data_IF_091883412051
#
_entry.id   IF_091883412051
#
_cell.length_a   1.000
_cell.length_b   1.000
_cell.length_c   1.000
_cell.angle_alpha   90.00
_cell.angle_beta   90.00
_cell.angle_gamma   90.00
#
_symmetry.space_group_name_H-M   'P 1'
#
loop_
_entity.id
_entity.type
_entity.pdbx_description
1 polymer ?
#
# COMPACT_ATOMS: atom_id res chain seq x y z
N UNK A 1 3.76 -17.57 -15.76
CA UNK A 1 4.14 -17.30 -16.63
C UNK A 1 4.07 -18.92 -17.37
N UNK A 2 5.00 -19.63 -16.30
CA UNK A 2 4.74 -21.18 -16.77
C UNK A 2 3.43 -21.87 -17.23
N UNK A 3 2.15 -21.35 -16.50
CA UNK A 3 1.21 -22.11 -16.69
C UNK A 3 0.39 -21.34 -18.01
N UNK A 4 0.60 -20.48 -18.01
CA UNK A 4 0.09 -19.39 -19.33
C UNK A 4 1.61 -19.20 -20.27
N UNK A 5 2.03 -19.65 -21.08
CA UNK A 5 3.26 -19.34 -22.34
C UNK A 5 2.96 -18.74 -23.23
N UNK A 6 1.64 -18.50 -23.25
CA UNK A 6 0.96 -17.59 -24.63
C UNK A 6 0.71 -15.95 -24.38
N UNK A 7 0.65 -15.83 -23.13
CA UNK A 7 0.23 -14.43 -22.32
C UNK A 7 1.40 -13.39 -22.13
N UNK A 8 1.53 -12.35 -23.24
CA UNK A 8 2.34 -11.02 -22.79
C UNK A 8 1.78 -10.11 -21.44
N UNK A 9 2.58 -9.91 -21.03
CA UNK A 9 2.23 -9.70 -19.52
C UNK A 9 3.04 -7.75 -19.66
N UNK A 10 2.54 -6.84 -19.66
CA UNK A 10 3.34 -5.73 -19.51
C UNK A 10 3.12 -5.13 -18.22
N UNK A 11 3.60 -5.03 -17.29
CA UNK A 11 3.26 -4.41 -15.63
C UNK A 11 3.82 -2.80 -15.79
N UNK A 12 2.83 -1.95 -15.33
CA UNK A 12 2.93 -0.24 -14.86
C UNK A 12 3.16 -0.36 -13.49
N UNK A 13 3.90 0.30 -12.75
CA UNK A 13 3.95 0.25 -11.41
C UNK A 13 4.04 2.20 -11.27
N UNK A 14 2.63 2.43 -10.80
CA UNK A 14 2.61 4.31 -10.16
C UNK A 14 1.41 4.34 -9.03
N UNK A 15 1.58 5.08 -8.54
CA UNK A 15 -0.08 5.12 -7.44
C UNK A 15 -1.36 4.75 -7.50
N UNK A 16 -2.21 4.98 -6.66
CA UNK A 16 -3.50 4.28 -7.24
C UNK A 16 -4.53 5.37 -7.84
N UNK A 17 -4.16 6.40 -7.98
CA UNK A 17 -5.12 7.60 -8.86
C UNK A 17 -4.67 7.13 -10.24
N UNK A 18 -3.32 7.54 -10.25
CA UNK A 18 -3.12 7.23 -11.66
C UNK A 18 -3.19 5.78 -12.19
N UNK A 19 -2.92 4.89 -12.00
CA UNK A 19 -3.53 3.41 -12.41
C UNK A 19 -5.11 3.19 -12.38
N UNK A 20 -5.80 4.79 -11.72
CA UNK A 20 -6.81 4.40 -12.37
C UNK A 20 -7.21 5.20 -13.46
N UNK A 21 -6.48 5.73 -13.92
CA UNK A 21 -6.65 7.21 -14.71
C UNK A 21 -6.06 6.18 -16.00
N UNK A 22 -4.76 5.23 -16.02
CA UNK A 22 -4.38 4.44 -16.90
C UNK A 22 -5.26 3.71 -17.43
N UNK A 23 -6.34 3.00 -16.32
CA UNK A 23 -7.40 2.56 -16.61
C UNK A 23 -8.68 2.71 -17.52
N UNK A 24 -8.89 4.24 -16.78
CA UNK A 24 -10.70 4.71 -17.76
C UNK A 24 -9.65 5.14 -18.94
N UNK A 25 -8.49 5.09 -19.11
CA UNK A 25 -7.75 5.32 -20.61
C UNK A 25 -8.10 4.44 -21.40
N UNK A 26 -8.06 3.01 -21.40
CA UNK A 26 -7.56 1.82 -21.97
C UNK A 26 -6.33 1.76 -22.15
N UNK A 27 -5.62 2.20 -21.54
CA UNK A 27 -4.13 2.07 -21.28
C UNK A 27 -3.31 0.97 -20.74
N UNK A 28 -4.07 0.26 -20.15
CA UNK A 28 -3.89 -0.74 -19.35
C UNK A 28 -5.10 -1.71 -19.07
N UNK A 29 -5.52 -3.12 -19.05
CA UNK A 29 -6.57 -3.77 -18.56
C UNK A 29 -7.50 -4.15 -17.41
N UNK A 30 -6.06 -4.18 -16.43
CA UNK A 30 -6.30 -4.49 -14.91
C UNK A 30 -5.77 -3.78 -14.00
N UNK A 31 -6.12 -3.13 -13.58
CA UNK A 31 -5.23 -2.56 -12.03
C UNK A 31 -5.45 -3.09 -10.74
N UNK A 32 -4.40 -3.44 -9.89
CA UNK A 32 -3.79 -4.05 -8.92
C UNK A 32 -3.84 -2.96 -7.75
N UNK A 33 -4.72 -2.22 -6.99
CA UNK A 33 -4.59 -0.82 -6.01
C UNK A 33 -5.01 -0.99 -4.80
N UNK A 34 -4.52 -0.45 -3.89
CA UNK A 34 -4.64 -0.34 -2.27
C UNK A 34 -5.54 0.99 -2.27
N UNK A 35 -6.31 0.07 -1.18
CA UNK A 35 -7.13 0.86 -0.73
C UNK A 35 -8.68 0.88 -1.48
N UNK A 36 -9.57 1.63 -1.41
CA UNK A 36 -10.99 1.91 -2.18
C UNK A 36 -11.08 3.13 -2.97
N UNK A 37 -11.31 2.80 -3.98
CA UNK A 37 -11.54 3.60 -4.84
C UNK A 37 -13.29 4.08 -5.10
N UNK A 38 -14.20 5.50 -4.58
CA UNK A 38 -14.67 5.53 -4.58
C UNK A 38 -15.77 6.01 -5.97
N UNK A 39 -14.52 5.49 -7.07
CA UNK A 39 -15.25 5.73 -8.54
C UNK A 39 -16.57 3.80 -9.31
N UNK A 40 -17.87 4.05 -9.12
CA UNK A 40 -18.48 2.96 -10.15
C UNK A 40 -18.07 2.53 -11.14
N UNK A 41 -17.23 3.61 -12.20
CA UNK A 41 -16.95 2.95 -13.17
C UNK A 41 -16.05 1.93 -13.17
N UNK A 42 -15.83 1.32 -12.54
CA UNK A 42 -14.88 0.24 -12.12
C UNK A 42 -15.73 -1.09 -11.36
N UNK A 43 -15.59 -2.46 -11.90
CA UNK A 43 -16.01 -3.55 -11.26
C UNK A 43 -14.74 -3.45 -10.12
N UNK A 44 -14.93 -4.20 -9.21
CA UNK A 44 -14.25 -3.79 -7.77
C UNK A 44 -14.10 -5.94 -6.88
N UNK A 45 -12.43 -6.50 -7.40
CA UNK A 45 -12.42 -7.70 -6.53
C UNK A 45 -11.38 -7.44 -5.28
N UNK A 46 -12.01 -7.45 -3.95
CA UNK A 46 -10.95 -7.62 -3.10
C UNK A 46 -10.70 -8.68 -3.01
N UNK A 47 -9.30 -8.95 -3.31
CA UNK A 47 -7.99 -9.85 -3.06
C UNK A 47 -7.12 -10.31 -1.88
N UNK A 48 -6.76 -9.03 -1.08
CA UNK A 48 -6.39 -9.26 0.09
C UNK A 48 -6.29 -8.22 0.94
N UNK A 49 -6.22 -8.74 2.28
CA UNK A 49 -5.92 -7.51 3.11
C UNK A 49 -4.73 -7.43 3.99
N UNK A 50 -4.19 -6.34 4.06
CA UNK A 50 -2.83 -5.79 4.11
C UNK A 50 -2.88 -5.16 5.12
N UNK A 51 -1.91 -5.91 6.56
CA UNK A 51 -1.70 -4.33 7.55
C UNK A 51 -0.62 -3.46 7.42
N UNK A 52 -0.53 -2.48 7.99
CA UNK A 52 0.01 -1.40 7.88
C UNK A 52 0.22 -1.41 9.45
N UNK A 53 1.94 -1.20 9.54
CA UNK A 53 2.48 -1.72 11.22
C UNK A 53 3.27 -0.23 10.95
N UNK A 54 3.58 0.35 11.98
CA UNK A 54 4.96 1.61 12.35
C UNK A 54 5.99 0.89 12.67
N UNK A 55 6.60 1.45 11.57
CA UNK A 55 8.33 1.50 11.78
C UNK A 55 9.15 2.51 12.08
N UNK A 56 10.69 2.32 13.18
CA UNK A 56 11.20 3.38 13.37
C UNK A 56 12.73 2.77 13.03
N UNK A 57 13.68 3.74 12.77
CA UNK A 57 14.94 3.20 13.06
C UNK A 57 15.19 2.21 14.36
N UNK A 58 16.45 1.46 13.56
CA UNK A 58 17.23 0.48 14.98
C UNK A 58 17.10 1.50 16.62
N UNK A 59 16.88 0.92 17.42
CA UNK A 59 17.06 1.09 18.60
C UNK A 59 15.93 2.16 18.81
N UNK A 60 14.82 2.12 18.22
CA UNK A 60 13.57 3.08 18.71
C UNK A 60 12.78 2.10 19.51
N UNK A 61 12.02 2.59 20.31
CA UNK A 61 11.06 2.00 21.57
C UNK A 61 9.86 0.99 20.50
N UNK A 62 10.10 -0.33 21.20
CA UNK A 62 9.19 -1.17 20.74
C UNK A 62 7.46 -0.99 20.85
N UNK A 63 7.15 0.49 21.81
CA UNK A 63 5.76 0.83 21.79
C UNK A 63 5.86 2.34 21.87
N UNK A 64 5.09 2.96 21.10
CA UNK A 64 4.85 4.71 21.03
C UNK A 64 3.51 4.74 21.54
N UNK A 65 3.45 5.65 22.11
CA UNK A 65 1.92 6.45 22.47
C UNK A 65 1.42 7.91 21.62
N UNK A 66 0.89 8.56 21.61
CA UNK A 66 -0.03 9.50 20.83
C UNK A 66 0.75 10.52 21.21
N UNK A 67 1.27 11.02 22.28
CA UNK A 67 2.20 12.20 22.52
C UNK A 67 3.75 12.17 21.71
N UNK A 68 4.19 10.46 21.84
CA UNK A 68 5.61 10.82 20.69
C UNK A 68 5.17 10.15 19.59
N UNK A 69 4.19 10.01 19.22
CA UNK A 69 4.36 9.74 17.40
C UNK A 69 3.95 11.76 17.12
N UNK A 70 3.68 12.53 17.79
CA UNK A 70 3.51 14.27 17.71
C UNK A 70 4.96 14.44 17.73
N UNK A 71 5.84 13.89 17.89
CA UNK A 71 7.12 14.90 18.47
C UNK A 71 8.45 14.10 16.97
N UNK A 72 7.62 13.08 16.31
CA UNK A 72 8.37 12.76 15.40
C UNK A 72 8.48 13.11 14.24
N UNK A 73 9.44 12.90 13.22
CA UNK A 73 9.69 13.52 12.09
C UNK A 73 8.70 11.92 11.02
N UNK A 74 7.21 12.22 10.57
CA UNK A 74 6.74 11.14 9.91
C UNK A 74 7.74 11.06 8.39
N UNK A 75 7.68 10.39 7.71
CA UNK A 75 8.04 9.42 6.27
C UNK A 75 6.72 9.28 5.69
N UNK A 76 5.98 9.52 4.73
CA UNK A 76 5.00 8.78 4.20
C UNK A 76 5.19 8.91 2.57
N UNK A 77 4.15 8.41 2.13
CA UNK A 77 3.62 8.62 0.44
C UNK A 77 3.18 9.85 0.15
N UNK A 78 3.08 10.23 -0.90
CA UNK A 78 2.57 11.13 -1.84
C UNK A 78 1.07 11.14 -1.75
N UNK A 79 0.40 12.12 -2.14
CA UNK A 79 -0.75 12.27 -2.55
C UNK A 79 -1.23 11.45 -3.47
N UNK A 80 -2.36 10.72 -2.97
CA UNK A 80 -3.03 9.23 -4.48
C UNK A 80 -2.68 8.47 -4.19
N UNK A 81 -1.36 8.02 -3.35
CA UNK A 81 -1.27 7.08 -3.13
C UNK A 81 -2.18 6.16 -2.30
N UNK A 82 -2.44 4.79 -1.77
CA UNK A 82 -3.46 4.01 -1.24
C UNK A 82 -2.70 3.87 0.48
N UNK A 83 -1.21 3.68 0.69
CA UNK A 83 -0.50 4.41 1.42
C UNK A 83 -0.30 5.25 2.45
N UNK A 84 -0.33 6.12 2.10
CA UNK A 84 -0.38 7.80 2.02
C UNK A 84 -1.91 7.96 2.49
N UNK A 85 -2.83 7.90 2.07
CA UNK A 85 -4.45 7.64 2.16
C UNK A 85 -4.35 7.07 3.96
N UNK A 86 -3.91 5.84 3.94
CA UNK A 86 -3.97 5.00 5.23
C UNK A 86 -3.11 5.60 6.52
N UNK A 87 -1.91 6.74 6.07
CA UNK A 87 -1.16 7.20 6.97
C UNK A 87 -2.14 8.04 7.89
N UNK A 88 -3.05 8.95 6.76
CA UNK A 88 -3.56 10.32 7.15
C UNK A 88 -4.88 9.43 7.95
N UNK A 89 -5.31 8.74 7.89
CA UNK A 89 -6.92 8.13 8.27
C UNK A 89 -5.90 7.73 9.92
N UNK A 90 -4.76 6.87 9.72
CA UNK A 90 -4.33 6.63 11.24
C UNK A 90 -3.79 7.33 12.18
N UNK A 91 -3.65 8.71 11.52
CA UNK A 91 -3.50 10.25 12.36
C UNK A 91 -4.91 10.34 13.13
N UNK A 92 -5.56 10.79 12.18
CA UNK A 92 -6.75 11.00 12.25
C UNK A 92 -7.71 10.20 13.36
N UNK A 93 -7.21 9.18 13.21
CA UNK A 93 -7.93 8.01 14.43
C UNK A 93 -7.07 8.05 15.60
N UNK A 94 -5.69 8.91 15.19
CA UNK A 94 -5.22 8.79 16.93
C UNK A 94 -4.87 10.12 17.55
N UNK A 95 -5.78 10.92 16.75
CA UNK A 95 -5.87 12.47 17.10
C UNK A 95 -4.39 12.68 16.79
N UNK A 96 -3.58 12.22 15.58
CA UNK A 96 -2.29 12.83 16.06
C UNK A 96 -2.12 14.17 15.11
N UNK A 97 -1.40 14.92 15.78
CA UNK A 97 -0.86 16.46 14.62
C UNK A 97 0.59 16.27 14.63
N UNK A 98 1.03 15.93 13.16
CA UNK A 98 2.51 15.27 12.59
C UNK A 98 3.22 16.50 12.70
N UNK A 99 4.34 16.78 13.59
CA UNK A 99 5.08 18.19 13.56
C UNK A 99 5.46 18.15 12.20
N UNK A 100 6.44 17.38 11.90
CA UNK A 100 7.19 17.50 10.07
C UNK A 100 6.64 15.93 9.89
N UNK A 101 6.84 16.55 8.31
CA UNK A 101 6.19 15.43 7.22
C UNK A 101 7.31 15.11 6.41
N UNK A 102 8.31 14.06 5.80
CA UNK A 102 8.73 13.96 4.50
C UNK A 102 7.75 13.17 3.52
N UNK A 103 8.13 13.68 2.49
CA UNK A 103 7.16 12.90 1.21
C UNK A 103 8.20 12.00 0.33
N UNK A 104 7.57 10.64 0.03
CA UNK A 104 8.41 9.69 -0.85
C UNK A 104 7.01 9.36 -1.86
N UNK A 105 7.51 8.96 -2.94
CA UNK A 105 7.00 8.64 -3.93
C UNK A 105 6.89 6.86 -4.13
N UNK A 106 7.57 5.92 -3.54
CA UNK A 106 8.23 4.81 -3.91
C UNK A 106 7.67 4.21 -1.66
N UNK A 107 7.17 2.76 -1.49
CA UNK A 107 7.37 2.00 -0.78
C UNK A 107 8.63 1.85 -0.10
N UNK A 108 9.62 1.47 -1.19
CA UNK A 108 10.90 1.85 -0.87
C UNK A 108 11.82 2.44 -0.42
N UNK A 109 11.35 4.07 -0.92
CA UNK A 109 11.92 4.84 -0.12
C UNK A 109 11.70 5.11 0.79
N UNK A 110 10.42 5.13 1.36
CA UNK A 110 10.09 5.38 2.59
C UNK A 110 10.58 4.16 3.75
N UNK A 111 11.04 3.09 2.91
CA UNK A 111 11.77 2.26 3.76
C UNK A 111 13.33 2.62 4.24
N UNK A 112 14.19 2.73 3.74
CA UNK A 112 15.20 3.21 3.35
C UNK A 112 15.47 4.74 3.85
N UNK A 113 14.69 5.55 3.75
CA UNK A 113 14.44 6.94 4.35
C UNK A 113 14.58 6.51 6.12
N UNK A 114 13.70 5.20 6.78
CA UNK A 114 13.51 4.94 7.86
C UNK A 114 14.87 4.51 8.13
N UNK A 115 15.25 3.42 8.15
CA UNK A 115 16.55 2.54 7.95
C UNK A 115 17.66 3.77 7.74
N UNK A 116 17.67 4.93 7.53
CA UNK A 116 18.75 5.85 7.22
C UNK A 116 18.18 7.32 8.46
N UNK A 117 17.65 6.46 9.27
CA UNK A 117 17.57 7.29 10.42
C UNK A 117 16.69 9.08 10.27
N UNK A 118 15.91 8.78 9.60
CA UNK A 118 15.35 10.02 8.88
C UNK A 118 14.11 10.02 9.40
N UNK A 119 12.92 9.16 10.14
CA UNK A 119 12.03 9.36 10.56
C UNK A 119 11.26 8.04 10.68
N UNK A 120 9.81 8.01 11.06
CA UNK A 120 9.07 6.91 11.24
C UNK A 120 8.14 6.82 10.39
N UNK A 121 7.65 5.32 10.12
CA UNK A 121 6.51 5.15 8.90
C UNK A 121 5.71 4.15 8.87
N UNK A 122 4.23 4.22 8.21
CA UNK A 122 3.49 3.25 8.09
C UNK A 122 4.02 2.35 6.83
N UNK A 123 3.98 1.44 6.91
CA UNK A 123 4.48 0.08 5.67
C UNK A 123 3.60 -1.24 5.78
N UNK A 124 3.39 -1.92 5.15
CA UNK A 124 2.88 -3.07 5.00
C UNK A 124 3.48 -4.16 5.70
N UNK A 125 2.94 -4.88 6.19
CA UNK A 125 3.80 -5.86 7.49
C UNK A 125 4.46 -6.82 6.99
N UNK A 126 4.17 -7.10 5.52
CA UNK A 126 4.92 -7.91 4.71
C UNK A 126 6.66 -7.78 4.52
N UNK A 127 6.49 -6.40 4.27
CA UNK A 127 7.46 -5.22 3.91
C UNK A 127 8.12 -5.07 5.77
N UNK A 128 7.50 -4.49 5.94
CA UNK A 128 8.16 -4.10 7.32
C UNK A 128 8.86 -5.67 8.07
N UNK A 129 8.37 -6.55 8.48
CA UNK A 129 8.46 -8.02 8.65
C UNK A 129 9.75 -8.43 8.35
N UNK A 130 9.97 -8.00 6.36
CA UNK A 130 11.60 -8.61 5.92
C UNK A 130 12.64 -7.58 6.50
N UNK A 131 11.96 -6.43 6.60
CA UNK A 131 12.88 -5.31 7.06
C UNK A 131 13.47 -5.14 8.41
N UNK A 132 12.53 -5.33 9.27
CA UNK A 132 13.22 -6.05 10.52
C UNK A 132 13.84 -7.22 11.18
N UNK A 133 13.27 -8.81 10.30
CA UNK A 133 14.33 -9.40 10.36
C UNK A 133 15.60 -9.55 9.53
N UNK A 134 15.84 -8.74 8.59
CA UNK A 134 16.80 -8.10 8.47
C UNK A 134 18.03 -7.04 8.95
N UNK A 135 17.19 -6.71 10.30
CA UNK A 135 17.95 -6.06 11.02
C UNK A 135 18.13 -4.32 10.62
N UNK A 136 16.99 -3.69 9.38
CA UNK A 136 17.29 -2.58 8.79
C UNK A 136 16.28 -1.79 9.60
N UNK A 137 15.33 -2.33 10.07
CA UNK A 137 14.50 -1.65 10.96
C UNK A 137 13.80 -1.92 12.29
N UNK A 138 13.09 -1.29 12.89
CA UNK A 138 12.02 -1.63 14.62
C UNK A 138 10.83 -1.69 13.73
N UNK A 139 10.16 -2.59 14.29
CA UNK A 139 8.61 -2.22 14.32
C UNK A 139 8.19 -2.10 15.72
N UNK A 140 6.73 -0.80 16.11
CA UNK A 140 6.73 -0.46 16.83
C UNK A 140 5.19 -0.59 17.07
N UNK A 141 4.49 -1.36 18.24
CA UNK A 141 3.16 -1.34 18.34
C UNK A 141 2.93 0.06 18.60
N UNK A 142 1.79 0.20 18.31
CA UNK A 142 0.83 1.17 18.63
C UNK A 142 -0.87 0.67 18.73
N UNK A 143 -1.46 1.82 19.34
CA UNK A 143 -2.68 1.46 19.83
C UNK A 143 -3.76 0.92 19.21
N UNK A 144 -3.72 1.79 17.91
CA UNK A 144 -4.76 1.71 16.65
C UNK A 144 -3.93 0.71 15.30
N UNK A 145 -4.58 -0.07 14.90
CA UNK A 145 -4.26 -0.75 13.87
C UNK A 145 -4.70 -0.38 12.34
N UNK A 146 -3.68 -0.15 11.46
CA UNK A 146 -3.94 0.38 10.11
C UNK A 146 -4.32 -0.82 9.28
N UNK A 147 -5.09 -0.97 8.39
CA UNK A 147 -5.18 -1.91 7.43
C UNK A 147 -6.04 -1.39 6.52
N UNK A 148 -5.28 -1.95 5.22
CA UNK A 148 -6.07 -1.51 3.62
C UNK A 148 -6.14 -3.02 3.05
N UNK A 149 -7.57 -2.85 2.10
CA UNK A 149 -7.51 -3.65 1.04
C UNK A 149 -6.92 -3.75 -0.25
N UNK A 150 -6.35 -4.80 -0.61
CA UNK A 150 -6.14 -4.79 -2.28
C UNK A 150 -7.28 -5.20 -3.08
N UNK A 151 -6.95 -4.20 -4.18
CA UNK A 151 -8.48 -4.31 -5.01
C UNK A 151 -8.24 -4.34 -6.52
N UNK A 152 -8.36 -5.57 -7.19
CA UNK A 152 -8.45 -5.81 -8.57
C UNK A 152 -9.51 -4.79 -9.20
N UNK A 153 -8.93 -4.45 -10.50
CA UNK A 153 -10.16 -3.07 -10.89
C UNK A 153 -10.37 -3.63 -12.14
N UNK A 154 -11.07 -3.47 -12.80
CA UNK A 154 -11.62 -3.62 -14.21
C UNK A 154 -12.36 -2.22 -14.86
N UNK A 155 -12.98 -1.89 -15.93
CA UNK A 155 -13.98 -1.16 -16.96
C UNK A 155 -15.16 -1.91 -16.47
N UNK A 156 -16.16 -1.23 -15.54
CA UNK A 156 -17.10 -1.73 -15.82
C UNK A 156 -18.09 -1.75 -17.27
N UNK A 157 -17.80 -0.95 -18.30
CA UNK A 157 -18.76 -0.73 -19.03
C UNK A 157 -17.88 -1.64 -20.11
N UNK A 158 -16.60 -2.35 -19.80
CA UNK A 158 -16.44 -3.53 -20.97
C UNK A 158 -16.56 -4.82 -20.75
N UNK A 159 -16.78 -5.46 -21.36
CA UNK A 159 -16.52 -7.49 -21.04
C UNK A 159 -15.31 -7.86 -20.96
N UNK A 160 -14.85 -8.33 -19.97
CA UNK A 160 -13.48 -8.78 -19.45
C UNK A 160 -13.06 -9.46 -20.40
N UNK A 161 -12.00 -9.35 -21.03
CA UNK A 161 -11.29 -10.44 -22.10
C UNK A 161 -11.01 -11.74 -21.30
N UNK A 162 -11.08 -13.19 -22.00
CA UNK A 162 -10.96 -14.65 -21.42
C UNK A 162 -9.45 -14.26 -20.75
N UNK A 163 -8.59 -13.04 -20.71
CA UNK A 163 -7.52 -13.90 -20.40
C UNK A 163 -7.55 -12.58 -18.87
N UNK A 164 -8.15 -11.63 -19.07
CA UNK A 164 -8.48 -11.04 -17.62
C UNK A 164 -9.21 -11.63 -16.70
N UNK A 165 -10.35 -12.24 -17.37
CA UNK A 165 -11.25 -13.34 -16.13
C UNK A 165 -10.16 -14.44 -15.60
N UNK A 166 -8.94 -15.25 -16.38
CA UNK A 166 -8.49 -15.78 -16.02
C UNK A 166 -7.08 -15.33 -14.89
N UNK A 167 -6.73 -14.31 -15.35
CA UNK A 167 -6.31 -13.28 -14.27
C UNK A 167 -6.92 -13.41 -13.05
N UNK A 168 -7.99 -12.14 -12.98
CA UNK A 168 -8.85 -12.79 -12.03
C UNK A 168 -8.73 -13.73 -10.68
N UNK A 169 -9.60 -14.65 -11.59
CA UNK A 169 -9.73 -16.30 -10.92
C UNK A 169 -8.79 -16.45 -10.40
N UNK A 170 -7.71 -16.17 -11.03
CA UNK A 170 -6.23 -16.78 -10.01
C UNK A 170 -5.62 -16.14 -9.20
N UNK A 171 -5.97 -14.77 -9.07
CA UNK A 171 -5.71 -13.64 -7.45
C UNK A 171 -6.48 -14.15 -6.62
N UNK A 172 -7.67 -14.31 -6.97
CA UNK A 172 -9.02 -14.87 -5.86
C UNK A 172 -8.48 -16.26 -5.23
N UNK A 173 -8.27 -17.09 -6.56
CA UNK A 173 -7.58 -18.52 -5.71
C UNK A 173 -6.07 -18.43 -4.88
N UNK A 174 -5.46 -17.45 -5.35
CA UNK A 174 -4.13 -17.42 -4.87
C UNK A 174 -4.03 -16.90 -3.26
N UNK A 175 -5.16 -15.89 -3.19
CA UNK A 175 -4.62 -14.65 -2.32
C UNK A 175 -5.76 -14.76 -1.18
N UNK A 176 -7.25 -16.04 -1.48
CA UNK A 176 -8.25 -15.50 -0.84
C UNK A 176 -8.54 -16.66 -0.31
N UNK A 177 -7.63 -16.83 1.15
CA UNK A 177 -7.49 -18.41 1.63
C UNK A 177 -8.78 -18.12 3.09
#
# INVERSE_FOLDING_TARGET
>A
MKRYPQLEIEVKIDNTVHICELLQSNKIDVGLVEGETGDKKFHKEEFYIDRLVLIGPIGSPKKMQRRDLETVTWITREQGSGTGVQWEEFLEKNSVLPAKTIIFNTNFAVKEAVRNDLGYALLSEHIAKQAAAAGEVELIETQEEAGRKFVCLTLASETMSRNVQTLVDNLKRDFVK
#
